data_IF_495784014595
#
_entry.id   IF_495784014595
#
_cell.length_a   1.000
_cell.length_b   1.000
_cell.length_c   1.000
_cell.angle_alpha   90.00
_cell.angle_beta   90.00
_cell.angle_gamma   90.00
#
_symmetry.space_group_name_H-M   'P 1'
#
loop_
_entity.id
_entity.type
_entity.pdbx_description
1 polymer ?
#
# COMPACT_ATOMS: atom_id res chain seq x y z
N UNK A 1 16.39 21.73 74.19
CA UNK A 1 16.05 20.43 73.71
C UNK A 1 15.78 20.79 71.74
N UNK A 2 16.46 20.59 71.01
CA UNK A 2 16.28 20.93 69.75
C UNK A 2 15.46 19.68 69.15
N UNK A 3 14.65 19.93 67.92
CA UNK A 3 14.08 19.06 67.34
C UNK A 3 14.77 19.62 65.97
N UNK A 4 15.45 19.18 65.64
CA UNK A 4 15.99 19.21 64.21
C UNK A 4 15.17 18.04 62.84
N UNK A 5 14.14 18.83 62.03
CA UNK A 5 13.29 18.41 60.99
C UNK A 5 14.24 17.77 59.93
N UNK A 6 14.61 16.63 59.47
CA UNK A 6 15.24 16.47 58.37
C UNK A 6 14.21 16.73 57.14
N UNK A 7 14.64 17.30 56.14
CA UNK A 7 13.68 17.69 54.92
C UNK A 7 14.77 16.79 53.73
N UNK A 8 13.42 15.70 53.77
CA UNK A 8 14.36 15.00 52.26
C UNK A 8 13.86 15.50 51.19
N UNK A 9 14.57 15.96 50.22
CA UNK A 9 15.03 16.31 49.38
C UNK A 9 14.23 15.44 47.94
N UNK A 10 13.36 15.39 47.52
CA UNK A 10 12.60 14.45 46.60
C UNK A 10 13.27 14.81 44.78
N UNK A 11 14.18 14.25 44.34
CA UNK A 11 14.85 14.80 43.23
C UNK A 11 13.69 14.37 42.09
N UNK A 12 13.50 15.44 41.49
CA UNK A 12 12.26 15.47 40.43
C UNK A 12 13.04 14.63 38.93
N UNK A 13 13.51 13.94 38.77
CA UNK A 13 14.02 13.59 37.21
C UNK A 13 13.25 14.36 36.14
N UNK A 14 13.62 15.55 35.64
CA UNK A 14 13.37 16.05 34.38
C UNK A 14 13.36 14.89 33.22
N UNK A 15 12.27 14.14 32.88
CA UNK A 15 12.97 13.74 31.29
C UNK A 15 12.99 14.83 30.32
N UNK A 16 13.56 14.95 29.96
CA UNK A 16 13.68 15.57 28.96
C UNK A 16 13.20 15.01 27.42
N UNK A 17 12.10 15.74 27.26
CA UNK A 17 11.54 15.36 26.16
C UNK A 17 12.17 16.18 24.61
N UNK A 18 12.99 15.08 23.83
CA UNK A 18 13.73 15.29 22.68
C UNK A 18 12.49 15.45 21.45
N UNK A 19 12.32 17.40 21.28
CA UNK A 19 11.39 17.77 20.08
C UNK A 19 11.61 17.73 19.07
N UNK A 20 12.54 16.46 18.45
CA UNK A 20 12.75 15.83 16.69
C UNK A 20 11.94 14.60 16.63
N UNK A 21 11.44 13.95 17.87
CA UNK A 21 10.28 12.85 17.46
C UNK A 21 8.90 13.32 16.77
N UNK A 22 9.06 13.79 15.26
CA UNK A 22 7.68 13.64 14.42
C UNK A 22 7.07 12.39 14.87
N UNK A 23 5.45 12.39 15.59
CA UNK A 23 5.07 11.18 15.49
C UNK A 23 4.63 10.01 13.91
N UNK A 24 5.14 9.37 14.18
CA UNK A 24 4.90 8.64 12.82
C UNK A 24 3.44 8.22 12.96
N UNK A 25 2.91 9.39 12.54
CA UNK A 25 1.26 8.98 11.91
C UNK A 25 0.89 7.79 11.38
N UNK A 26 0.61 6.87 11.61
CA UNK A 26 0.29 5.65 11.24
C UNK A 26 -0.61 5.77 9.75
N UNK A 27 -0.40 5.48 8.41
CA UNK A 27 -0.73 5.64 7.56
C UNK A 27 -2.29 5.31 7.50
N UNK A 28 -2.86 6.01 7.18
CA UNK A 28 -4.50 6.10 6.95
C UNK A 28 -4.92 4.52 6.54
N UNK A 29 -5.45 3.72 6.96
CA UNK A 29 -6.72 2.51 5.97
C UNK A 29 -7.20 3.06 4.84
N UNK A 30 -6.88 2.67 3.51
CA UNK A 30 -7.99 2.99 2.99
C UNK A 30 -8.62 1.63 2.23
N UNK A 31 -9.78 1.75 2.08
CA UNK A 31 -10.48 0.04 1.70
C UNK A 31 -11.34 0.08 -0.07
N UNK A 32 -10.91 -1.29 -0.17
CA UNK A 32 -11.69 -1.39 -1.83
C UNK A 32 -12.77 -0.64 -1.83
N UNK A 33 -13.68 -1.17 -0.88
CA UNK A 33 -15.02 -0.94 -1.07
C UNK A 33 -15.11 0.69 -1.13
N UNK A 34 -14.44 1.41 -0.78
CA UNK A 34 -14.40 3.01 -0.51
C UNK A 34 -14.14 3.77 -1.79
N UNK A 35 -13.40 2.99 -2.69
CA UNK A 35 -13.05 3.70 -3.97
C UNK A 35 -13.99 4.50 -5.07
N UNK A 36 -15.27 4.03 -5.18
CA UNK A 36 -16.13 4.53 -6.05
C UNK A 36 -17.52 4.51 -5.21
N UNK A 37 -18.26 5.31 -5.68
CA UNK A 37 -19.86 5.82 -5.46
C UNK A 37 -20.79 4.78 -5.14
N UNK A 38 -21.86 4.20 -4.49
CA UNK A 38 -22.79 3.00 -5.06
C UNK A 38 -23.75 3.90 -4.79
N UNK A 39 -25.14 3.50 -5.29
CA UNK A 39 -24.68 2.99 -6.56
C UNK A 39 -24.50 3.61 -7.73
N UNK A 40 -23.76 2.64 -8.97
CA UNK A 40 -23.25 3.38 -10.01
C UNK A 40 -24.26 4.33 -10.83
N UNK A 41 -23.66 5.62 -10.52
CA UNK A 41 -24.62 6.68 -11.58
C UNK A 41 -24.37 6.26 -12.98
N UNK A 42 -25.68 7.84 -13.74
CA UNK A 42 -25.63 7.34 -15.31
C UNK A 42 -24.42 8.25 -16.06
N UNK A 43 -23.27 8.15 -15.33
CA UNK A 43 -21.80 8.60 -15.85
C UNK A 43 -21.23 7.42 -15.48
N UNK A 44 -21.48 6.52 -15.01
CA UNK A 44 -20.44 5.10 -14.69
C UNK A 44 -20.00 5.17 -13.41
N UNK A 45 -18.59 4.74 -13.19
CA UNK A 45 -17.94 4.23 -11.91
C UNK A 45 -17.19 5.97 -11.84
N UNK A 46 -17.65 6.77 -10.58
CA UNK A 46 -17.34 7.96 -10.08
C UNK A 46 -16.33 7.56 -8.80
N UNK A 47 -15.55 8.39 -8.57
CA UNK A 47 -14.68 8.42 -7.49
C UNK A 47 -14.87 8.78 -6.30
N UNK A 48 -15.17 8.09 -5.34
CA UNK A 48 -15.39 8.35 -3.96
C UNK A 48 -14.61 9.66 -3.45
N UNK A 49 -15.67 10.42 -2.22
CA UNK A 49 -14.60 11.33 -1.81
C UNK A 49 -13.18 10.73 -0.72
N UNK A 50 -13.47 10.13 -0.46
CA UNK A 50 -12.26 9.30 0.38
C UNK A 50 -11.40 8.54 -0.34
N UNK A 51 -11.29 8.32 -1.79
CA UNK A 51 -10.16 7.82 -2.72
C UNK A 51 -9.60 9.05 -3.50
N UNK A 52 -10.54 10.24 -3.02
CA UNK A 52 -10.02 11.79 -3.61
C UNK A 52 -9.17 11.98 -2.80
N UNK A 53 -9.23 12.28 -1.64
CA UNK A 53 -8.98 12.54 -0.21
C UNK A 53 -7.49 12.10 -0.16
N UNK A 54 -7.47 10.59 -0.82
CA UNK A 54 -6.18 9.68 -0.44
C UNK A 54 -5.12 9.91 -1.13
N UNK A 55 -5.28 10.87 -2.53
CA UNK A 55 -4.35 10.95 -3.53
C UNK A 55 -3.29 11.82 -3.17
N UNK A 56 -2.20 10.93 -3.11
CA UNK A 56 -0.94 12.27 -2.91
C UNK A 56 -0.84 11.58 -1.50
N UNK A 57 -1.12 11.00 -0.74
CA UNK A 57 -1.19 10.43 0.63
C UNK A 57 -0.34 8.99 0.83
N UNK A 58 -0.15 8.68 1.60
CA UNK A 58 0.74 7.57 2.30
C UNK A 58 -0.93 6.68 2.98
N UNK A 59 -1.48 5.86 2.39
CA UNK A 59 -2.33 4.75 2.65
C UNK A 59 -2.20 3.12 3.23
N UNK A 60 -2.58 2.95 3.54
CA UNK A 60 -2.74 1.51 3.62
C UNK A 60 -3.52 0.56 2.89
N UNK A 61 -3.64 -0.37 2.73
CA UNK A 61 -4.17 -1.07 1.72
C UNK A 61 -4.16 -2.65 1.33
N UNK A 62 -5.34 -3.26 1.61
CA UNK A 62 -5.54 -4.68 2.47
C UNK A 62 -6.08 -5.43 1.10
N UNK A 63 -5.75 -6.68 0.16
CA UNK A 63 -5.84 -6.86 -1.22
C UNK A 63 -5.27 -8.18 -1.32
N UNK A 64 -5.29 -8.22 -2.72
CA UNK A 64 -4.55 -9.46 -3.39
C UNK A 64 -3.11 -9.20 -4.29
N UNK A 65 -2.83 -10.03 -4.38
CA UNK A 65 -1.80 -10.09 -5.81
C UNK A 65 -2.88 -10.65 -6.40
N UNK A 66 -2.65 -10.26 -7.97
CA UNK A 66 -2.79 -11.02 -9.09
C UNK A 66 -1.95 -11.61 -9.34
N UNK A 67 -2.83 -13.27 -9.65
CA UNK A 67 -1.97 -13.81 -10.25
C UNK A 67 -1.57 -13.84 -12.06
N UNK A 68 -0.52 -13.48 -12.48
CA UNK A 68 -0.49 -13.51 -14.16
C UNK A 68 0.32 -14.73 -14.51
N UNK A 69 -0.32 -15.24 -15.82
CA UNK A 69 -0.11 -15.95 -16.72
C UNK A 69 2.16 -16.54 -16.59
N UNK A 70 2.21 -15.29 -17.09
CA UNK A 70 3.82 -15.04 -17.86
C UNK A 70 4.32 -14.31 -16.48
N UNK A 71 3.94 -14.33 -15.21
CA UNK A 71 4.09 -13.45 -14.18
C UNK A 71 4.08 -12.30 -14.25
N UNK A 72 4.34 -11.33 -12.73
CA UNK A 72 4.67 -10.01 -12.62
C UNK A 72 5.24 -9.04 -13.79
N UNK A 73 4.79 -7.90 -14.65
CA UNK A 73 5.91 -7.18 -15.35
C UNK A 73 6.83 -6.57 -14.13
N UNK A 74 7.95 -6.11 -14.98
CA UNK A 74 9.04 -5.73 -14.51
C UNK A 74 8.57 -4.34 -13.48
N UNK A 75 8.74 -4.19 -11.98
CA UNK A 75 8.74 -2.91 -11.50
C UNK A 75 7.72 -3.17 -10.97
N UNK A 76 6.51 -4.01 -11.15
CA UNK A 76 4.75 -3.33 -11.06
C UNK A 76 4.41 -4.97 -10.85
N UNK A 77 2.98 -5.02 -10.23
CA UNK A 77 1.93 -5.93 -10.30
C UNK A 77 0.78 -5.42 -9.88
N UNK A 78 -0.13 -6.03 -9.80
CA UNK A 78 -1.56 -5.67 -9.91
C UNK A 78 -1.92 -6.04 -8.09
N UNK A 79 -2.85 -5.60 -7.77
CA UNK A 79 -3.86 -5.69 -6.71
C UNK A 79 -5.25 -5.56 -6.77
N UNK A 80 -5.95 -6.13 -6.20
CA UNK A 80 -7.26 -6.36 -6.10
C UNK A 80 -8.28 -6.97 -4.31
N UNK A 81 -9.23 -6.41 -4.51
CA UNK A 81 -9.68 -6.88 -3.17
C UNK A 81 -10.30 -8.18 -3.10
N UNK A 82 -10.10 -9.14 -4.03
CA UNK A 82 -10.51 -10.42 -3.95
C UNK A 82 -9.46 -11.35 -4.65
N UNK A 83 -9.19 -12.70 -5.15
CA UNK A 83 -8.35 -12.97 -5.56
C UNK A 83 -8.50 -13.27 -7.14
N UNK A 84 -7.94 -13.03 -7.95
CA UNK A 84 -7.89 -12.90 -8.98
C UNK A 84 -6.79 -13.50 -9.90
N UNK A 85 -7.22 -14.57 -10.98
CA UNK A 85 -5.74 -15.21 -11.71
C UNK A 85 -6.30 -14.33 -13.60
N UNK A 86 -5.54 -13.92 -13.85
CA UNK A 86 -5.24 -13.11 -15.04
C UNK A 86 -4.60 -14.29 -16.35
N UNK A 87 -5.68 -14.51 -17.09
CA UNK A 87 -4.51 -15.18 -18.37
C UNK A 87 -4.81 -14.05 -19.58
N UNK A 88 -3.55 -14.89 -20.36
CA UNK A 88 -3.58 -13.84 -21.57
C UNK A 88 -4.07 -14.31 -22.82
N UNK A 89 -4.71 -14.69 -22.93
CA UNK A 89 -5.32 -15.30 -24.03
C UNK A 89 -5.01 -14.41 -25.72
N UNK A 90 -4.73 -14.82 -26.38
CA UNK A 90 -4.34 -14.17 -27.72
C UNK A 90 -5.77 -13.33 -28.44
N UNK A 91 -7.03 -13.64 -28.01
CA UNK A 91 -8.51 -12.79 -28.83
C UNK A 91 -8.04 -11.97 -28.00
N UNK A 92 -7.58 -11.08 -27.49
CA UNK A 92 -7.41 -9.89 -26.64
C UNK A 92 -8.33 -9.74 -25.59
N UNK A 93 -7.59 -9.02 -24.50
CA UNK A 93 -8.31 -8.73 -23.18
C UNK A 93 -9.84 -8.74 -22.50
N UNK A 94 -9.67 -10.05 -22.68
CA UNK A 94 -11.08 -10.19 -20.41
C UNK A 94 -10.24 -9.87 -19.76
N UNK A 95 -9.97 -8.62 -19.12
CA UNK A 95 -9.18 -8.46 -18.42
C UNK A 95 -10.61 -7.95 -17.02
N UNK A 96 -10.66 -9.54 -16.97
CA UNK A 96 -12.03 -10.07 -15.50
C UNK A 96 -10.87 -8.73 -14.24
N UNK A 97 -10.26 -8.04 -14.54
CA UNK A 97 -9.46 -7.14 -13.29
C UNK A 97 -10.67 -6.10 -12.78
N UNK A 98 -11.40 -6.41 -11.32
CA UNK A 98 -12.35 -5.40 -10.69
C UNK A 98 -11.65 -4.29 -10.88
N UNK A 99 -12.94 -3.28 -11.31
CA UNK A 99 -12.44 -1.54 -11.54
C UNK A 99 -11.84 -1.06 -10.33
N UNK A 100 -12.08 -1.80 -9.05
CA UNK A 100 -10.87 -0.95 -8.19
C UNK A 100 -9.55 -1.73 -7.96
N UNK A 101 -9.19 -2.06 -9.28
CA UNK A 101 -7.80 -2.81 -8.95
C UNK A 101 -6.63 -1.54 -8.51
N UNK A 102 -5.92 -1.74 -8.36
CA UNK A 102 -4.65 -0.76 -7.76
C UNK A 102 -3.33 -1.17 -8.97
N UNK A 103 -2.28 -0.36 -9.34
CA UNK A 103 -1.08 -0.58 -9.86
C UNK A 103 -0.34 -0.33 -8.94
N UNK A 104 0.52 -1.26 -8.43
CA UNK A 104 1.23 -1.21 -7.54
C UNK A 104 2.77 -0.92 -8.11
N UNK A 105 3.27 -0.45 -7.86
CA UNK A 105 4.69 -0.08 -8.27
C UNK A 105 6.06 0.04 -7.19
N UNK A 106 6.84 -0.56 -7.47
CA UNK A 106 8.07 -0.80 -6.58
C UNK A 106 9.28 0.46 -6.91
N UNK A 107 10.00 0.67 -6.16
CA UNK A 107 11.13 1.85 -6.29
C UNK A 107 11.78 2.35 -7.53
N UNK A 108 12.32 3.09 -7.66
CA UNK A 108 13.19 3.28 -8.97
C UNK A 108 14.24 2.37 -9.42
N UNK A 109 14.71 2.13 -8.10
CA UNK A 109 15.56 0.89 -8.54
C UNK A 109 15.71 -0.48 -8.30
N UNK A 110 14.20 -0.61 -7.88
CA UNK A 110 13.71 -2.24 -7.95
C UNK A 110 12.86 -2.15 -9.22
N UNK A 111 12.84 -1.13 -10.33
CA UNK A 111 11.82 -1.06 -11.83
C UNK A 111 12.09 -2.31 -12.28
N UNK A 112 13.73 -2.93 -12.23
CA UNK A 112 13.78 -3.87 -13.30
C UNK A 112 13.60 -5.38 -12.48
N UNK A 113 12.68 -5.51 -11.20
CA UNK A 113 12.08 -6.51 -10.41
C UNK A 113 10.80 -7.48 -11.15
N UNK A 114 10.66 -8.54 -11.70
CA UNK A 114 9.87 -9.74 -12.17
C UNK A 114 8.99 -9.90 -10.20
N UNK A 115 8.34 -9.59 -9.58
CA UNK A 115 7.65 -10.40 -8.13
C UNK A 115 7.24 -11.78 -8.46
N UNK A 116 7.78 -12.68 -7.75
CA UNK A 116 6.47 -13.27 -7.91
C UNK A 116 5.39 -13.50 -7.54
N UNK A 117 4.70 -14.34 -7.87
CA UNK A 117 2.93 -14.20 -7.16
C UNK A 117 2.61 -14.69 -5.95
N UNK A 118 2.63 -14.15 -4.71
CA UNK A 118 1.95 -13.92 -3.16
C UNK A 118 1.15 -14.24 -3.39
N UNK A 119 0.18 -15.59 -2.39
CA UNK A 119 -0.99 -15.98 -2.26
C UNK A 119 -1.03 -15.51 -1.28
N UNK A 120 -2.79 -14.92 -0.57
CA UNK A 120 -3.08 -14.68 0.33
C UNK A 120 -3.27 -12.73 0.37
N UNK A 121 -3.95 -13.10 1.51
CA UNK A 121 -4.69 -11.06 2.06
C UNK A 121 -3.02 -10.65 2.63
N UNK A 122 -2.83 -10.03 1.52
CA UNK A 122 -1.54 -9.07 2.38
C UNK A 122 -1.74 -7.54 2.43
N UNK A 123 -1.49 -6.87 3.38
CA UNK A 123 -1.21 -5.47 3.22
C UNK A 123 0.04 -5.15 3.03
N UNK A 124 -0.38 -3.47 2.11
CA UNK A 124 0.94 -2.53 1.15
C UNK A 124 0.27 -1.15 2.40
N UNK A 125 1.55 -0.91 2.24
CA UNK A 125 1.35 0.92 2.46
C UNK A 125 2.24 1.22 1.53
N UNK A 126 1.62 2.80 0.71
CA UNK A 126 2.63 3.47 -0.30
C UNK A 126 1.56 4.65 -0.62
N UNK A 127 2.15 5.63 -1.49
CA UNK A 127 1.64 6.67 -1.45
C UNK A 127 0.42 6.40 -2.53
N UNK A 128 -0.08 6.58 -2.87
CA UNK A 128 -1.76 6.59 -3.59
C UNK A 128 -1.44 7.96 -4.76
N UNK A 129 -1.67 7.41 -5.91
CA UNK A 129 -1.93 8.04 -7.56
C UNK A 129 -3.30 7.90 -7.58
N UNK A 130 -4.24 8.85 -7.98
CA UNK A 130 -5.81 9.09 -8.45
C UNK A 130 -6.15 9.22 -9.80
N UNK A 131 -5.94 8.98 -10.90
CA UNK A 131 -6.24 9.63 -11.98
C UNK A 131 -5.78 8.72 -13.29
N UNK A 132 -6.47 9.13 -14.70
CA UNK A 132 -5.84 7.97 -15.81
C UNK A 132 -4.74 8.16 -16.11
N UNK A 133 -3.81 6.77 -16.03
CA UNK A 133 -2.43 6.69 -16.27
C UNK A 133 -2.40 5.40 -17.45
N UNK A 134 -1.46 5.62 -17.85
CA UNK A 134 -1.13 4.69 -19.08
C UNK A 134 -0.03 4.11 -19.26
N UNK A 135 -0.06 2.89 -18.61
CA UNK A 135 1.33 2.14 -19.06
C UNK A 135 1.87 2.09 -20.45
N UNK A 136 2.85 1.55 -20.63
CA UNK A 136 3.82 1.59 -22.04
C UNK A 136 2.98 0.59 -22.85
N UNK A 137 2.72 -0.70 -22.24
CA UNK A 137 1.79 -1.73 -22.96
C UNK A 137 0.44 -1.28 -23.73
N UNK A 138 -0.05 0.11 -23.40
CA UNK A 138 -1.33 1.04 -23.69
C UNK A 138 -2.48 0.76 -22.30
N UNK A 139 -2.00 -0.35 -21.47
CA UNK A 139 -3.05 -0.65 -20.76
C UNK A 139 -3.58 0.68 -19.60
N UNK A 140 -4.43 0.62 -19.53
CA UNK A 140 -5.20 2.26 -18.37
C UNK A 140 -5.62 1.59 -17.44
N UNK A 141 -4.72 2.36 -16.42
CA UNK A 141 -5.44 2.46 -14.75
C UNK A 141 -5.57 3.55 -14.10
N UNK A 142 -6.73 3.80 -13.12
CA UNK A 142 -7.29 4.65 -12.53
C UNK A 142 -6.51 4.66 -11.03
N UNK A 143 -5.85 3.84 -10.33
CA UNK A 143 -5.23 3.91 -9.43
C UNK A 143 -3.68 3.27 -9.29
N UNK A 144 -2.84 3.72 -8.34
CA UNK A 144 -1.99 3.11 -8.27
C UNK A 144 -1.19 3.23 -6.85
N UNK A 145 -0.38 2.64 -6.47
CA UNK A 145 0.17 2.57 -5.26
C UNK A 145 1.54 2.47 -5.39
N UNK A 146 2.20 3.59 -4.88
CA UNK A 146 3.65 3.75 -5.26
C UNK A 146 4.24 3.32 -3.53
N UNK A 147 5.03 2.19 -3.77
CA UNK A 147 5.28 1.46 -2.98
C UNK A 147 6.30 2.48 -1.57
N UNK A 148 6.63 2.33 -0.45
CA UNK A 148 7.43 3.21 0.51
C UNK A 148 8.51 2.23 0.24
N UNK A 149 9.48 3.27 -0.53
CA UNK A 149 11.15 2.84 -1.01
C UNK A 149 11.78 2.17 0.15
N UNK A 150 11.75 3.06 1.80
CA UNK A 150 12.23 2.59 2.86
C UNK A 150 12.22 1.76 3.31
N UNK A 151 10.48 1.03 3.02
CA UNK A 151 10.24 -0.67 3.69
C UNK A 151 11.23 -1.65 3.19
N UNK A 152 11.94 -1.08 1.75
CA UNK A 152 12.06 -1.95 0.60
C UNK A 152 13.55 -1.83 0.36
N UNK A 153 14.17 -1.00 1.17
CA UNK A 153 15.62 -0.41 1.13
C UNK A 153 16.04 -1.88 1.37
N UNK A 154 17.34 -1.68 0.16
CA UNK A 154 18.89 -2.62 0.54
C UNK A 154 18.32 -3.92 0.35
N UNK A 155 16.99 -5.05 -0.11
CA UNK A 155 16.02 -5.87 -0.70
C UNK A 155 16.82 -6.25 -1.49
N UNK A 156 16.64 -7.48 -1.91
CA UNK A 156 16.98 -7.99 -3.24
C UNK A 156 15.25 -9.01 -3.47
N UNK A 157 15.24 -9.44 -4.68
CA UNK A 157 13.87 -9.99 -5.09
C UNK A 157 13.26 -10.70 -4.59
N UNK A 158 14.15 -11.82 -3.96
CA UNK A 158 13.89 -12.68 -2.81
C UNK A 158 13.57 -12.54 -1.57
N UNK A 159 14.44 -11.57 -1.04
CA UNK A 159 14.07 -10.91 0.48
C UNK A 159 12.43 -10.10 0.21
N UNK A 160 12.03 -8.95 -1.19
CA UNK A 160 11.15 -8.40 -1.39
C UNK A 160 9.73 -9.51 -1.14
N UNK A 161 9.83 -10.73 -1.95
CA UNK A 161 9.37 -12.04 -2.08
C UNK A 161 9.02 -12.30 -0.57
N UNK A 162 9.90 -12.73 0.31
CA UNK A 162 9.56 -13.07 1.65
C UNK A 162 9.05 -11.57 2.74
N UNK A 163 9.30 -10.88 2.27
CA UNK A 163 8.54 -9.59 2.89
C UNK A 163 6.97 -9.72 2.97
N UNK A 164 6.62 -9.95 1.43
CA UNK A 164 5.01 -9.62 0.91
C UNK A 164 4.44 -11.26 1.54
N UNK A 165 4.96 -11.96 2.24
CA UNK A 165 4.48 -13.22 2.87
C UNK A 165 4.56 -12.46 4.54
N UNK A 166 5.36 -12.04 4.78
CA UNK A 166 5.43 -11.16 6.17
C UNK A 166 3.73 -10.64 6.64
N UNK A 167 3.42 -9.78 5.36
CA UNK A 167 2.81 -9.19 5.27
C UNK A 167 1.31 -9.67 5.37
N UNK A 168 0.95 -10.68 5.45
CA UNK A 168 -0.36 -11.29 5.07
C UNK A 168 -0.86 -11.22 6.76
N UNK A 169 -2.36 -10.96 6.54
CA UNK A 169 -2.93 -11.41 7.74
C UNK A 169 -2.99 -12.68 7.97
N UNK A 170 -2.78 -13.66 9.00
CA UNK A 170 -3.71 -14.49 9.69
C UNK A 170 -4.40 -13.98 10.32
N UNK A 171 -5.89 -14.87 9.88
CA UNK A 171 -7.13 -14.90 9.94
C UNK A 171 -7.14 -15.38 11.24
#
# INVERSE_FOLDING_TARGET
MAFQCLQTAIAQTSVTQDPGATPMTAAPTLRFSDFYLFPVGPLGLESSPALRQAAGKQVLLTGYMVQQENGSKPGQFFFTPRPVQMSEHADGDADDLPPATVLVKLAPDQAAWCIPHTRGLIQLQGTLSVGRQEAPDGRVTWVQLQLNPEATRGMNVFEFAGYLHTLQHSH
#
